data_IF_558321247516
#
_entry.id   IF_558321247516
#
_cell.length_a   1.000
_cell.length_b   1.000
_cell.length_c   1.000
_cell.angle_alpha   90.00
_cell.angle_beta   90.00
_cell.angle_gamma   90.00
#
_symmetry.space_group_name_H-M   'P 1'
#
loop_
_entity.id
_entity.type
_entity.pdbx_description
1 polymer ?
#
# COMPACT_ATOMS: atom_id res chain seq x y z
N UNK A 1 0.10 -25.54 31.89
CA UNK A 1 0.14 -24.90 30.78
C UNK A 1 -0.38 -25.21 29.34
N UNK A 2 -1.66 -25.35 29.52
CA UNK A 2 -2.53 -25.64 28.47
C UNK A 2 -3.24 -24.45 27.53
N UNK A 3 -3.28 -23.47 28.28
CA UNK A 3 -4.58 -22.33 28.03
C UNK A 3 -4.10 -21.54 26.81
N UNK A 4 -2.36 -21.26 27.15
CA UNK A 4 -1.92 -19.60 26.63
C UNK A 4 -1.33 -20.69 25.12
N UNK A 5 -1.01 -21.90 24.99
CA UNK A 5 -0.78 -22.61 24.09
C UNK A 5 -1.87 -23.00 22.43
N UNK A 6 -2.97 -23.20 23.18
CA UNK A 6 -3.94 -23.19 22.86
C UNK A 6 -4.80 -21.98 22.24
N UNK A 7 -4.47 -20.92 22.72
CA UNK A 7 -4.94 -19.52 22.41
C UNK A 7 -4.16 -19.03 20.90
N UNK A 8 -2.92 -19.20 21.72
CA UNK A 8 -1.63 -19.01 20.53
C UNK A 8 -1.26 -19.14 19.01
N UNK A 9 -1.60 -21.00 19.16
CA UNK A 9 -2.07 -21.44 18.04
C UNK A 9 -3.63 -21.44 17.42
N UNK A 10 -4.51 -20.76 17.69
CA UNK A 10 -5.96 -20.65 17.03
C UNK A 10 -5.72 -19.46 16.88
N UNK A 11 -4.64 -18.18 17.43
CA UNK A 11 -4.67 -17.39 16.98
C UNK A 11 -3.91 -16.66 15.46
N UNK A 12 -2.93 -17.89 15.39
CA UNK A 12 -1.80 -18.07 14.51
C UNK A 12 -2.30 -18.69 13.17
N UNK A 13 -3.53 -19.74 13.26
CA UNK A 13 -4.45 -20.63 12.35
C UNK A 13 -5.44 -19.66 11.35
N UNK A 14 -5.79 -18.35 12.57
CA UNK A 14 -6.85 -17.19 12.01
C UNK A 14 -6.27 -17.05 11.19
N UNK A 15 -4.95 -15.89 11.53
CA UNK A 15 -3.83 -15.30 11.43
C UNK A 15 -3.63 -15.45 9.25
N UNK A 16 -3.05 -16.50 9.51
CA UNK A 16 -2.41 -17.38 8.39
C UNK A 16 -3.75 -17.38 7.06
N UNK A 17 -4.99 -17.77 7.80
CA UNK A 17 -6.18 -17.96 6.73
C UNK A 17 -6.46 -16.78 6.28
N UNK A 18 -6.41 -15.79 7.11
CA UNK A 18 -6.53 -14.18 6.89
C UNK A 18 -5.76 -13.92 5.74
N UNK A 19 -4.49 -14.25 5.96
CA UNK A 19 -3.69 -13.78 5.38
C UNK A 19 -3.25 -14.37 3.66
N UNK A 20 -3.66 -15.29 3.56
CA UNK A 20 -4.31 -16.08 2.16
C UNK A 20 -5.49 -15.47 1.92
N UNK A 21 -6.56 -15.20 2.64
CA UNK A 21 -8.17 -15.01 2.00
C UNK A 21 -7.40 -13.90 1.34
N UNK A 22 -6.91 -12.80 2.14
CA UNK A 22 -6.77 -10.89 1.51
C UNK A 22 -5.84 -11.22 0.26
N UNK A 23 -4.69 -12.45 0.80
CA UNK A 23 -3.89 -11.83 -0.61
C UNK A 23 -4.10 -12.93 -2.00
N UNK A 24 -5.33 -13.40 -1.97
CA UNK A 24 -5.86 -14.16 -3.05
C UNK A 24 -6.68 -13.16 -4.07
N UNK A 25 -7.43 -11.99 -3.14
CA UNK A 25 -8.50 -11.17 -3.25
C UNK A 25 -7.99 -9.92 -3.73
N UNK A 26 -6.68 -9.62 -3.09
CA UNK A 26 -5.96 -8.96 -3.41
C UNK A 26 -5.25 -8.77 -4.64
N UNK A 27 -4.76 -9.92 -5.30
CA UNK A 27 -4.16 -10.69 -6.28
C UNK A 27 -5.12 -10.58 -7.55
N UNK A 28 -6.32 -11.33 -7.40
CA UNK A 28 -7.34 -11.34 -8.17
C UNK A 28 -8.00 -10.42 -8.84
N UNK A 29 -8.23 -8.90 -7.64
CA UNK A 29 -8.89 -7.60 -7.49
C UNK A 29 -9.19 -6.82 -7.26
N UNK A 30 -7.51 -6.34 -7.47
CA UNK A 30 -6.57 -4.85 -6.13
C UNK A 30 -7.54 -4.18 -6.73
N UNK A 31 -8.46 -3.37 -7.93
CA UNK A 31 -8.96 -2.51 -8.15
C UNK A 31 -10.47 -2.34 -6.93
N UNK A 32 -10.89 -3.89 -6.99
CA UNK A 32 -12.28 -3.62 -5.73
C UNK A 32 -12.05 -3.69 -4.68
N UNK A 33 -10.78 -4.40 -4.10
CA UNK A 33 -10.01 -4.43 -2.86
C UNK A 33 -9.47 -2.95 -2.55
N UNK A 34 -9.09 -1.78 -3.26
CA UNK A 34 -8.55 -0.68 -2.98
C UNK A 34 -9.80 -0.21 -3.15
N UNK A 35 -10.72 0.00 -3.42
CA UNK A 35 -12.20 0.38 -3.44
C UNK A 35 -12.58 0.10 -2.30
N UNK A 36 -12.80 -0.79 -1.80
CA UNK A 36 -13.61 -0.87 -0.58
C UNK A 36 -12.19 -0.64 0.67
N UNK A 37 -11.25 -0.66 0.50
CA UNK A 37 -10.45 0.17 1.32
C UNK A 37 -10.78 1.25 1.78
N UNK A 38 -11.41 2.29 0.55
CA UNK A 38 -11.05 3.38 0.90
C UNK A 38 -12.51 3.89 0.72
N UNK A 39 -13.26 3.02 0.64
CA UNK A 39 -14.71 3.10 1.60
C UNK A 39 -14.83 2.94 2.86
N UNK A 40 -13.87 2.14 3.38
CA UNK A 40 -13.66 1.80 4.93
C UNK A 40 -13.22 3.29 5.37
N UNK A 41 -12.19 4.19 4.89
CA UNK A 41 -11.67 4.84 5.34
C UNK A 41 -12.81 6.37 4.96
N UNK A 42 -13.33 6.25 4.22
CA UNK A 42 -14.30 7.36 4.34
C UNK A 42 -15.33 6.91 5.37
N UNK A 43 -16.07 5.71 5.34
CA UNK A 43 -16.74 6.11 6.14
C UNK A 43 -16.68 5.90 7.25
N UNK A 44 -15.60 5.42 7.76
CA UNK A 44 -14.60 5.76 9.07
C UNK A 44 -14.75 7.80 9.56
N UNK A 45 -13.95 8.13 8.32
CA UNK A 45 -14.18 9.70 8.29
C UNK A 45 -15.60 10.50 8.76
N UNK A 46 -16.91 9.80 8.53
CA UNK A 46 -17.91 10.38 8.19
C UNK A 46 -18.65 9.84 9.79
N UNK A 47 -18.42 8.57 10.36
CA UNK A 47 -18.95 8.45 11.44
C UNK A 47 -17.90 9.32 12.57
N UNK A 48 -16.74 9.22 12.69
CA UNK A 48 -16.04 9.87 13.49
C UNK A 48 -16.03 11.82 13.11
N UNK A 49 -16.74 12.16 12.05
CA UNK A 49 -17.06 13.64 11.75
C UNK A 49 -18.61 14.05 12.60
N UNK A 50 -19.90 12.33 12.43
CA UNK A 50 -21.00 12.44 13.14
C UNK A 50 -20.52 12.21 14.68
N UNK A 51 -20.00 11.72 15.62
CA UNK A 51 -19.66 11.72 16.71
C UNK A 51 -19.12 12.34 17.30
N UNK A 52 -18.01 13.34 16.81
CA UNK A 52 -17.61 14.93 16.94
C UNK A 52 -18.86 15.62 16.59
N UNK A 53 -19.56 15.43 15.91
CA UNK A 53 -20.68 16.57 15.92
C UNK A 53 -22.09 16.19 17.26
N UNK A 54 -22.43 15.22 17.19
CA UNK A 54 -23.26 15.18 18.48
C UNK A 54 -22.21 15.50 19.96
N UNK A 55 -21.19 15.30 20.24
CA UNK A 55 -19.95 15.46 21.23
C UNK A 55 -20.75 17.14 21.65
N UNK A 56 -20.33 17.77 19.95
CA UNK A 56 -20.34 19.04 20.18
C UNK A 56 -21.97 19.99 20.48
N UNK A 57 -22.68 19.22 20.66
CA UNK A 57 -24.10 19.86 20.97
C UNK A 57 -24.34 19.31 22.27
N UNK A 58 -23.46 18.37 22.79
CA UNK A 58 -23.93 17.92 23.94
C UNK A 58 -22.55 18.94 25.36
N UNK A 59 -22.08 19.19 24.89
CA UNK A 59 -21.02 20.28 25.12
C UNK A 59 -21.03 21.77 25.07
N UNK A 60 -22.24 22.37 25.17
CA UNK A 60 -22.76 23.88 24.81
C UNK A 60 -22.08 24.56 25.91
N UNK A 61 -20.79 24.81 26.02
CA UNK A 61 -20.08 25.89 26.89
C UNK A 61 -20.39 26.85 25.67
N UNK A 62 -20.56 28.41 26.15
CA UNK A 62 -20.50 29.69 25.27
C UNK A 62 -19.52 29.88 25.00
N UNK A 63 -18.58 29.40 23.99
CA UNK A 63 -17.78 29.66 23.15
C UNK A 63 -17.12 29.15 22.00
N UNK A 64 -16.33 29.13 21.32
CA UNK A 64 -15.86 28.20 20.08
C UNK A 64 -15.30 27.15 20.55
N UNK A 65 -16.38 25.75 20.15
CA UNK A 65 -16.63 24.28 19.74
C UNK A 65 -15.18 23.95 19.34
N UNK A 66 -14.41 23.41 19.82
CA UNK A 66 -13.36 22.97 18.65
C UNK A 66 -13.82 21.69 18.25
N UNK A 67 -14.96 20.88 18.93
CA UNK A 67 -15.80 19.39 18.18
C UNK A 67 -16.14 20.04 16.87
N UNK A 68 -16.94 20.92 16.55
CA UNK A 68 -17.44 21.18 15.82
C UNK A 68 -16.72 21.44 14.86
N UNK A 69 -15.54 22.39 14.71
CA UNK A 69 -13.80 22.92 13.71
C UNK A 69 -13.57 21.14 13.31
N UNK A 70 -13.63 19.99 14.34
CA UNK A 70 -12.62 18.69 13.94
C UNK A 70 -13.76 18.24 13.00
N UNK A 71 -15.10 18.44 13.57
CA UNK A 71 -16.38 17.74 12.55
C UNK A 71 -16.36 17.99 11.14
N UNK A 72 -16.34 19.41 11.02
CA UNK A 72 -15.91 20.09 9.50
C UNK A 72 -15.19 19.40 9.10
N UNK A 73 -13.54 19.06 9.86
CA UNK A 73 -12.80 18.67 9.14
C UNK A 73 -12.22 17.59 8.50
N UNK A 74 -12.80 16.68 9.09
CA UNK A 74 -13.48 15.06 8.91
C UNK A 74 -14.35 14.35 7.98
N UNK A 75 -15.76 15.69 7.95
CA UNK A 75 -16.17 15.63 6.28
C UNK A 75 -15.50 16.00 5.48
N UNK A 76 -14.78 17.17 5.46
CA UNK A 76 -13.88 18.17 4.20
C UNK A 76 -12.97 16.88 3.90
N UNK A 77 -12.68 16.11 4.71
CA UNK A 77 -11.68 15.39 4.53
C UNK A 77 -12.23 13.75 3.50
N UNK A 78 -13.11 13.69 4.24
CA UNK A 78 -13.88 12.73 3.73
C UNK A 78 -14.19 12.39 2.32
N UNK A 79 -14.87 13.86 1.74
CA UNK A 79 -15.26 14.44 1.06
C UNK A 79 -13.97 14.37 -0.34
N UNK A 80 -13.13 14.86 -0.16
CA UNK A 80 -11.56 14.81 -0.93
C UNK A 80 -11.20 13.58 -0.63
N UNK A 81 -11.60 12.39 0.29
CA UNK A 81 -10.58 11.43 -0.52
C UNK A 81 -11.60 10.47 -1.19
N UNK A 82 -12.95 11.11 -1.19
CA UNK A 82 -14.29 10.39 -2.36
C UNK A 82 -13.83 11.06 -3.61
N UNK A 83 -13.62 12.07 -3.80
CA UNK A 83 -13.54 12.36 -4.66
C UNK A 83 -12.39 12.67 -5.52
N UNK A 84 -10.82 12.59 -4.92
CA UNK A 84 -9.71 12.92 -5.78
C UNK A 84 -9.08 11.47 -5.07
N UNK A 85 -9.19 10.25 -4.44
CA UNK A 85 -8.54 9.19 -4.07
C UNK A 85 -8.01 8.29 -5.59
N UNK A 86 -8.52 8.44 -6.72
CA UNK A 86 -7.32 7.90 -7.72
C UNK A 86 -6.72 8.79 -8.26
N UNK A 87 -6.50 10.23 -8.65
CA UNK A 87 -5.19 11.12 -8.63
C UNK A 87 -4.24 10.74 -7.17
N UNK A 88 -4.84 10.76 -5.73
CA UNK A 88 -4.39 10.95 -5.06
C UNK A 88 -3.31 9.49 -4.67
N UNK A 89 -3.71 8.58 -4.72
CA UNK A 89 -3.51 7.01 -4.86
C UNK A 89 -2.33 6.66 -6.22
N UNK A 90 -2.70 7.32 -7.09
CA UNK A 90 -1.99 7.82 -8.55
C UNK A 90 -0.67 8.35 -8.66
N UNK A 91 -0.44 9.20 -7.33
CA UNK A 91 0.48 10.70 -7.34
C UNK A 91 1.97 9.74 -7.08
N UNK A 92 2.03 8.96 -5.91
CA UNK A 92 3.14 8.21 -5.66
C UNK A 92 3.74 7.34 -6.99
N UNK A 93 2.91 6.54 -7.72
CA UNK A 93 3.53 6.00 -9.11
C UNK A 93 4.26 6.69 -9.69
N UNK A 94 3.45 8.13 -10.19
CA UNK A 94 3.88 9.09 -11.17
C UNK A 94 5.13 10.03 -10.52
N UNK A 95 5.51 10.53 -9.09
CA UNK A 95 6.15 10.85 -8.74
C UNK A 95 7.72 10.10 -8.95
N UNK A 96 7.20 8.74 -7.99
CA UNK A 96 8.48 7.81 -8.45
C UNK A 96 8.74 7.44 -9.88
N UNK A 97 7.95 7.80 -10.62
CA UNK A 97 8.09 7.85 -12.17
C UNK A 97 9.09 8.54 -13.13
N UNK A 98 9.07 9.91 -12.87
CA UNK A 98 9.94 10.51 -12.90
C UNK A 98 11.13 10.71 -12.12
N UNK A 99 11.44 10.67 -10.78
CA UNK A 99 12.72 10.37 -9.78
C UNK A 99 13.38 9.25 -10.68
N UNK A 100 12.62 7.64 -11.22
CA UNK A 100 13.64 7.10 -11.69
C UNK A 100 13.91 6.87 -13.25
N UNK A 101 13.11 8.18 -14.07
CA UNK A 101 13.32 8.53 -15.50
C UNK A 101 14.65 9.35 -15.36
N UNK A 102 14.70 10.02 -14.32
CA UNK A 102 15.89 11.20 -14.09
C UNK A 102 17.12 10.25 -13.87
N UNK A 103 17.50 9.49 -12.61
CA UNK A 103 17.89 8.21 -12.30
C UNK A 103 18.38 7.73 -13.58
N UNK A 104 17.78 6.66 -14.31
CA UNK A 104 17.57 6.22 -15.62
C UNK A 104 18.83 7.06 -16.49
N UNK A 105 18.17 8.35 -17.04
CA UNK A 105 18.93 9.19 -17.72
C UNK A 105 20.43 9.94 -17.08
N UNK A 106 20.57 9.64 -16.22
CA UNK A 106 21.58 9.90 -15.26
C UNK A 106 23.06 9.14 -15.72
N UNK A 107 22.51 7.41 -15.40
CA UNK A 107 23.08 6.54 -15.85
C UNK A 107 23.34 5.93 -16.71
N UNK A 108 22.70 6.30 -17.98
CA UNK A 108 22.37 6.19 -19.35
C UNK A 108 23.61 7.44 -19.93
N UNK A 109 23.91 8.75 -19.45
CA UNK A 109 24.84 9.58 -19.88
C UNK A 109 26.08 9.46 -19.09
N UNK A 110 26.23 8.61 -17.89
CA UNK A 110 27.41 7.80 -17.44
C UNK A 110 28.01 6.90 -18.48
N UNK A 111 27.17 6.03 -18.78
CA UNK A 111 27.24 4.53 -19.47
C UNK A 111 28.02 4.92 -20.56
N UNK A 112 27.73 5.96 -21.47
CA UNK A 112 28.27 6.72 -22.39
C UNK A 112 29.47 7.34 -22.56
N UNK A 113 29.53 7.88 -21.09
CA UNK A 113 30.89 8.24 -20.63
C UNK A 113 31.95 7.42 -20.71
N UNK A 114 31.71 6.38 -19.95
CA UNK A 114 32.47 4.52 -19.66
C UNK A 114 32.74 4.33 -21.53
N UNK A 115 32.57 4.56 -22.39
CA UNK A 115 32.64 3.98 -23.51
C UNK A 115 34.13 5.03 -23.66
N UNK A 116 34.45 5.67 -23.18
CA UNK A 116 35.70 6.21 -23.46
C UNK A 116 37.08 5.21 -23.21
N UNK A 117 36.52 4.67 -22.14
CA UNK A 117 37.71 3.60 -21.09
C UNK A 117 37.45 2.21 -21.43
N UNK A 118 38.89 2.11 -22.20
CA UNK A 118 39.13 0.89 -22.41
C UNK A 118 38.96 -0.48 -21.66
N UNK A 119 38.78 -0.87 -21.08
CA UNK A 119 39.16 -1.63 -20.08
C UNK A 119 37.67 -1.98 -19.05
N UNK A 120 36.67 -0.98 -19.40
CA UNK A 120 35.32 -0.95 -18.65
C UNK A 120 34.15 -1.41 -19.45
N UNK A 121 33.31 -2.43 -18.99
CA UNK A 121 31.96 -3.06 -19.69
C UNK A 121 31.20 -2.01 -19.34
N UNK A 122 30.75 -0.95 -20.26
CA UNK A 122 30.09 -0.06 -20.13
C UNK A 122 28.59 0.01 -20.50
N UNK A 123 28.19 -1.66 -21.31
CA UNK A 123 26.86 -1.96 -22.19
C UNK A 123 26.17 -2.81 -20.84
N UNK A 124 26.73 -3.01 -19.74
CA UNK A 124 25.37 -3.59 -18.35
C UNK A 124 24.48 -2.07 -18.04
N UNK A 125 25.60 -1.25 -18.02
CA UNK A 125 25.03 0.17 -17.48
C UNK A 125 24.09 0.91 -18.27
N UNK A 126 24.39 0.59 -19.38
CA UNK A 126 23.19 1.55 -20.45
C UNK A 126 22.06 0.98 -20.21
N UNK A 127 22.62 -0.48 -20.62
CA UNK A 127 21.02 -1.80 -20.70
C UNK A 127 20.26 -1.26 -18.93
N UNK A 128 20.91 -1.00 -17.78
CA UNK A 128 20.13 -0.76 -16.84
C UNK A 128 19.64 0.65 -16.88
N UNK A 129 20.04 1.19 -17.56
CA UNK A 129 20.00 3.42 -17.60
C UNK A 129 18.57 2.93 -18.40
N UNK A 130 18.62 2.13 -19.82
CA UNK A 130 17.61 1.74 -20.39
C UNK A 130 16.26 1.23 -20.10
N UNK A 131 16.31 0.41 -18.87
CA UNK A 131 15.34 -0.59 -18.70
C UNK A 131 14.64 0.53 -17.64
N UNK A 132 15.42 1.08 -16.30
CA UNK A 132 15.40 2.32 -15.47
C UNK A 132 14.37 3.28 -16.14
N UNK A 133 14.65 4.15 -17.79
CA UNK A 133 13.66 5.19 -18.22
C UNK A 133 12.88 4.34 -18.43
N UNK A 134 12.47 3.17 -19.65
CA UNK A 134 11.30 2.31 -19.73
C UNK A 134 10.06 2.30 -18.22
N UNK A 135 10.82 1.58 -17.63
CA UNK A 135 9.78 1.67 -16.06
C UNK A 135 9.25 2.51 -15.36
N UNK A 136 10.33 4.18 -15.33
CA UNK A 136 9.87 5.40 -15.02
C UNK A 136 8.91 5.61 -16.27
N UNK A 137 8.83 5.42 -17.56
CA UNK A 137 7.79 5.35 -18.80
C UNK A 137 6.49 4.90 -18.63
N UNK A 138 6.73 3.95 -18.09
CA UNK A 138 5.76 3.04 -17.67
C UNK A 138 4.60 3.26 -16.06
N UNK A 139 5.61 4.05 -15.71
CA UNK A 139 4.49 4.58 -14.24
C UNK A 139 4.27 6.07 -14.41
N UNK A 140 4.78 6.82 -15.24
CA UNK A 140 4.43 8.03 -15.66
C UNK A 140 3.24 7.85 -16.81
N UNK A 141 2.57 7.06 -17.58
CA UNK A 141 1.88 6.92 -18.17
C UNK A 141 1.04 6.35 -17.75
N UNK A 142 0.80 5.40 -17.30
CA UNK A 142 -0.29 4.38 -16.74
C UNK A 142 -0.19 4.92 -15.08
N UNK A 143 -0.36 5.56 -14.40
CA UNK A 143 0.49 5.29 -12.54
C UNK A 143 -0.47 4.72 -11.70
N UNK A 144 -2.07 4.55 -11.96
CA UNK A 144 -2.85 4.10 -11.17
C UNK A 144 -3.04 2.50 -11.77
N UNK A 145 -2.80 2.10 -12.60
CA UNK A 145 -2.73 0.94 -13.56
C UNK A 145 -1.12 0.53 -12.86
N UNK A 146 0.06 1.28 -12.66
CA UNK A 146 0.88 0.21 -11.87
C UNK A 146 1.16 0.46 -10.50
N UNK A 147 0.25 1.28 -10.08
CA UNK A 147 -0.38 1.16 -8.48
C UNK A 147 -1.16 -0.55 -8.34
N UNK A 148 -1.76 -0.69 -9.06
CA UNK A 148 -2.66 -1.63 -8.72
C UNK A 148 -1.53 -3.35 -8.76
N UNK A 149 -0.78 -3.02 -9.82
CA UNK A 149 0.31 -4.16 -10.13
C UNK A 149 1.44 -3.75 -8.60
N UNK A 150 1.60 -3.12 -8.04
CA UNK A 150 2.17 -2.96 -6.85
C UNK A 150 1.30 -3.72 -5.57
N UNK A 151 0.02 -3.46 -5.83
CA UNK A 151 -0.69 -4.05 -5.19
C UNK A 151 -1.17 -5.66 -4.62
N UNK A 152 -0.99 -5.93 -6.32
CA UNK A 152 -0.99 -7.35 -6.76
C UNK A 152 0.19 -8.21 -6.46
N UNK A 153 1.41 -7.56 -5.94
CA UNK A 153 2.90 -7.70 -5.69
C UNK A 153 2.34 -8.04 -4.34
N UNK A 154 1.79 -6.97 -3.34
CA UNK A 154 1.29 -7.04 -2.08
C UNK A 154 0.68 -8.67 -1.94
N UNK A 155 -0.35 -8.58 -2.47
CA UNK A 155 -1.21 -9.83 -2.15
C UNK A 155 -0.83 -11.15 -2.38
N UNK A 156 0.16 -11.29 -3.27
CA UNK A 156 1.95 -12.55 -3.34
C UNK A 156 2.48 -12.43 -2.40
N UNK A 157 2.98 -10.95 -1.92
CA UNK A 157 3.61 -11.43 -0.51
C UNK A 157 2.59 -11.61 0.40
N UNK A 158 1.68 -10.94 0.81
CA UNK A 158 0.83 -11.98 1.66
C UNK A 158 0.30 -12.78 1.60
N UNK A 159 -0.06 -13.90 0.49
CA UNK A 159 0.37 -15.64 0.64
C UNK A 159 1.21 -16.25 0.80
N UNK A 160 2.40 -15.68 0.36
CA UNK A 160 3.35 -16.02 0.59
C UNK A 160 3.97 -16.25 2.51
N UNK A 161 3.62 -15.48 3.11
CA UNK A 161 3.53 -14.61 4.21
C UNK A 161 2.30 -15.89 5.43
N UNK A 162 1.49 -15.81 4.67
CA UNK A 162 -0.06 -16.61 5.20
C UNK A 162 0.24 -18.42 5.21
N UNK A 163 0.89 -18.72 3.76
CA UNK A 163 1.19 -20.23 3.53
C UNK A 163 2.28 -20.67 4.74
N UNK A 164 3.39 -19.55 4.80
CA UNK A 164 4.43 -19.51 6.03
C UNK A 164 4.44 -19.90 7.15
N UNK A 165 3.48 -18.97 7.11
CA UNK A 165 2.66 -19.37 8.92
C UNK A 165 1.69 -20.31 8.85
N UNK A 166 1.15 -20.81 7.67
CA UNK A 166 0.34 -21.62 8.15
C UNK A 166 1.30 -23.09 8.01
N UNK A 167 2.79 -23.68 7.25
CA UNK A 167 3.65 -24.58 7.23
C UNK A 167 4.02 -24.07 9.03
N UNK A 168 4.50 -23.34 9.31
CA UNK A 168 5.18 -23.26 10.98
C UNK A 168 3.95 -23.48 11.83
N UNK A 169 2.93 -23.69 11.68
CA UNK A 169 1.67 -24.09 12.37
C UNK A 169 1.69 -25.85 12.94
N UNK A 170 1.76 -26.22 11.76
CA UNK A 170 1.83 -27.32 10.67
C UNK A 170 2.80 -28.66 11.79
N UNK A 171 4.13 -27.46 11.63
CA UNK A 171 5.44 -28.10 11.98
C UNK A 171 5.17 -27.83 13.26
N UNK A 172 4.75 -26.73 14.81
CA UNK A 172 5.24 -27.19 15.66
C UNK A 172 4.22 -27.68 16.59
N UNK A 173 3.30 -28.30 15.68
CA UNK A 173 2.35 -29.04 16.47
C UNK A 173 2.78 -30.52 15.86
N UNK A 174 3.69 -30.85 15.19
CA UNK A 174 4.44 -32.03 14.82
C UNK A 174 5.42 -32.14 15.95
N UNK A 175 5.91 -30.98 16.64
CA UNK A 175 6.90 -31.53 17.68
C UNK A 175 6.22 -31.50 18.90
N UNK A 176 5.29 -31.58 19.17
CA UNK A 176 4.59 -31.45 20.67
C UNK A 176 3.87 -32.94 20.72
N UNK A 177 3.51 -34.05 19.62
CA UNK A 177 3.52 -35.19 19.51
C UNK A 177 4.84 -35.97 20.10
#
# INVERSE_FOLDING_TARGET
MTTIFKSIQKHALLRSIAYILLGIAIFLEPNKVSQMILYLIVSYNVLMGIFNLIGARKNKTNGYNSATSIAIFYFIFALILFLFAKPLVAALPFLLGIMIIIGGGVRLSQSLRLRQYVNVKWLPMFIYGGVMIGAGVLLVANPFSTMMIFFQFFGVTLLIAGISELVAFIRFRNFEM
#
